data_IF_097991683716
#
_entry.id   IF_097991683716
#
_cell.length_a   1.000
_cell.length_b   1.000
_cell.length_c   1.000
_cell.angle_alpha   90.00
_cell.angle_beta   90.00
_cell.angle_gamma   90.00
#
_symmetry.space_group_name_H-M   'P 1'
#
loop_
_entity.id
_entity.type
_entity.pdbx_description
1 polymer ?
#
# COMPACT_ATOMS: atom_id res chain seq x y z
N UNK A 1 29.56 -31.76 17.65
CA UNK A 1 28.32 -31.31 18.22
C UNK A 1 28.19 -30.44 17.61
N UNK A 2 27.14 -30.32 16.70
CA UNK A 2 26.05 -29.34 15.26
C UNK A 2 24.90 -29.31 16.23
N UNK A 3 24.49 -28.69 17.17
CA UNK A 3 23.22 -28.29 17.30
C UNK A 3 22.58 -26.85 16.06
N UNK A 4 21.97 -27.44 14.99
CA UNK A 4 21.03 -26.89 14.40
C UNK A 4 19.85 -26.47 14.98
N UNK A 5 19.73 -25.63 15.87
CA UNK A 5 18.19 -25.10 16.04
C UNK A 5 17.50 -24.40 14.97
N UNK A 6 17.12 -25.48 14.32
CA UNK A 6 15.62 -25.20 13.10
C UNK A 6 14.64 -24.68 13.85
N UNK A 7 14.21 -23.90 14.56
CA UNK A 7 12.95 -23.40 15.10
C UNK A 7 11.95 -23.74 13.90
N UNK A 8 10.58 -24.42 14.07
CA UNK A 8 9.73 -24.74 13.13
C UNK A 8 9.21 -24.06 12.77
N UNK A 9 9.35 -23.49 11.28
CA UNK A 9 8.76 -22.44 10.68
C UNK A 9 6.82 -22.07 11.57
N UNK A 10 7.09 -21.71 12.42
CA UNK A 10 5.47 -21.25 12.71
C UNK A 10 4.74 -20.38 11.59
N UNK A 11 3.73 -20.90 11.07
CA UNK A 11 2.88 -20.18 10.25
C UNK A 11 2.24 -19.35 10.09
N UNK A 12 2.35 -18.56 11.55
CA UNK A 12 1.86 -17.65 12.62
C UNK A 12 2.59 -16.48 12.37
N UNK A 13 4.07 -16.94 12.43
CA UNK A 13 4.78 -15.82 12.12
C UNK A 13 5.20 -15.65 10.51
N UNK A 14 5.18 -16.33 9.89
CA UNK A 14 5.22 -16.31 8.31
C UNK A 14 4.48 -15.25 8.04
N UNK A 15 2.77 -15.29 8.49
CA UNK A 15 1.78 -14.34 8.25
C UNK A 15 2.27 -13.22 8.49
N UNK A 16 2.73 -13.00 9.55
CA UNK A 16 2.30 -12.11 10.86
C UNK A 16 3.73 -10.85 10.13
N UNK A 17 4.67 -11.54 9.21
CA UNK A 17 5.72 -11.06 8.57
C UNK A 17 5.49 -10.19 7.89
N UNK A 18 4.62 -11.23 7.16
CA UNK A 18 4.14 -10.82 5.61
C UNK A 18 2.64 -9.66 5.68
N UNK A 19 2.31 -9.17 6.92
CA UNK A 19 1.36 -8.56 7.06
C UNK A 19 2.11 -7.15 7.42
N UNK A 20 3.13 -6.91 8.37
CA UNK A 20 3.68 -6.06 8.87
C UNK A 20 4.43 -5.60 7.44
N UNK A 21 5.42 -6.20 6.74
CA UNK A 21 6.34 -5.88 5.31
C UNK A 21 5.29 -5.13 4.84
N UNK A 22 4.19 -6.13 4.13
CA UNK A 22 2.63 -5.48 3.51
C UNK A 22 2.25 -4.11 4.05
N UNK A 23 2.00 -3.81 5.13
CA UNK A 23 1.52 -3.08 5.81
C UNK A 23 1.89 -1.56 6.05
N UNK A 24 3.47 -1.65 6.28
CA UNK A 24 4.48 -0.94 6.28
C UNK A 24 4.61 -0.54 4.79
N UNK A 25 4.71 -1.30 3.74
CA UNK A 25 4.90 -0.51 2.45
C UNK A 25 3.80 0.23 1.93
N UNK A 26 2.74 -0.18 1.90
CA UNK A 26 1.65 0.90 1.34
C UNK A 26 1.30 1.53 2.77
N UNK A 27 1.44 1.51 3.75
CA UNK A 27 1.02 3.10 4.41
C UNK A 27 1.94 4.08 4.39
N UNK A 28 3.20 4.24 3.65
CA UNK A 28 3.78 5.02 3.08
C UNK A 28 2.96 5.78 1.76
N UNK A 29 2.22 5.27 1.12
CA UNK A 29 1.57 5.44 -0.22
C UNK A 29 0.79 6.33 0.26
N UNK A 30 0.93 7.41 -0.98
CA UNK A 30 -0.21 8.29 -0.49
C UNK A 30 -1.52 8.05 -1.40
N UNK A 31 -2.83 8.49 -0.50
CA UNK A 31 -4.34 8.06 -0.85
C UNK A 31 -4.52 6.24 -0.85
N UNK A 32 -3.66 5.88 0.08
CA UNK A 32 -4.12 4.31 0.10
C UNK A 32 -3.72 4.54 2.02
N UNK A 33 -4.86 3.66 2.68
CA UNK A 33 -4.99 3.27 4.15
C UNK A 33 -5.03 2.27 4.17
N UNK A 34 -3.99 1.07 4.49
CA UNK A 34 -3.67 -0.27 5.03
C UNK A 34 -4.24 -0.44 5.88
N UNK A 35 -5.21 -1.57 6.49
CA UNK A 35 -5.98 -1.66 7.61
C UNK A 35 -5.21 -3.23 7.85
N UNK A 36 -4.45 -2.95 9.28
CA UNK A 36 -3.63 -4.24 9.76
C UNK A 36 -4.50 -5.46 10.16
N UNK A 37 -4.26 -6.75 9.51
CA UNK A 37 -5.30 -7.79 9.75
C UNK A 37 -4.48 -8.61 10.96
N UNK A 38 -5.39 -8.89 12.04
CA UNK A 38 -5.72 -9.47 13.18
C UNK A 38 -5.37 -11.00 13.16
N UNK A 39 -5.76 -11.50 11.98
CA UNK A 39 -5.80 -13.02 11.44
C UNK A 39 -6.22 -12.83 10.25
N UNK A 40 -5.45 -13.56 8.99
CA UNK A 40 -6.15 -13.98 7.72
C UNK A 40 -4.86 -14.09 6.91
N UNK A 41 -4.96 -14.70 5.46
CA UNK A 41 -4.26 -14.39 4.58
C UNK A 41 -4.59 -13.09 3.37
N UNK A 42 -4.98 -12.15 3.93
CA UNK A 42 -5.67 -10.74 2.88
C UNK A 42 -5.27 -9.71 4.08
N UNK A 43 -5.06 -8.86 3.20
CA UNK A 43 -5.30 -7.45 3.80
C UNK A 43 -6.11 -6.56 3.01
N UNK A 44 -7.01 -5.43 4.04
CA UNK A 44 -7.66 -4.49 3.84
C UNK A 44 -6.87 -3.56 3.09
N UNK A 45 -7.18 -2.51 1.98
CA UNK A 45 -6.27 -1.40 1.77
C UNK A 45 -7.74 0.00 1.40
N UNK A 46 -7.78 0.79 2.18
CA UNK A 46 -9.03 1.97 1.54
C UNK A 46 -7.93 2.54 0.52
N UNK A 47 -9.26 2.92 -0.01
CA UNK A 47 -8.56 3.87 -1.22
C UNK A 47 -9.36 5.50 -1.03
N UNK A 48 -8.21 6.61 -0.99
CA UNK A 48 -8.90 7.47 -1.07
C UNK A 48 -9.45 8.20 -2.58
N UNK A 49 -10.39 7.86 -2.83
CA UNK A 49 -10.94 7.77 -4.62
C UNK A 49 -10.89 9.73 -4.46
N UNK A 50 -11.52 10.48 -3.83
CA UNK A 50 -11.55 11.44 -3.71
C UNK A 50 -9.75 12.20 -4.38
N UNK A 51 -9.09 11.88 -4.17
CA UNK A 51 -7.57 11.84 -4.65
C UNK A 51 -6.84 11.33 -5.82
N UNK A 52 -7.84 10.43 -6.55
CA UNK A 52 -7.71 10.32 -7.46
C UNK A 52 -8.66 10.64 -8.60
N UNK A 53 -8.56 11.86 -9.79
CA UNK A 53 -10.30 12.22 -10.16
C UNK A 53 -10.06 11.71 -11.54
N UNK A 54 -9.22 10.74 -11.96
CA UNK A 54 -9.54 9.70 -13.15
C UNK A 54 -10.27 8.45 -12.90
N UNK A 55 -10.43 8.51 -11.32
CA UNK A 55 -11.15 7.02 -11.21
C UNK A 55 -12.64 7.18 -10.29
N UNK A 56 -14.05 6.84 -10.91
CA UNK A 56 -15.04 6.87 -9.55
C UNK A 56 -15.16 5.89 -9.03
N UNK A 57 -14.82 4.53 -9.40
CA UNK A 57 -14.35 3.59 -8.34
C UNK A 57 -13.66 2.47 -8.17
N UNK A 58 -13.49 1.38 -6.89
CA UNK A 58 -12.62 0.93 -6.67
C UNK A 58 -12.73 -0.30 -7.74
N UNK A 59 -13.03 -0.28 -8.88
CA UNK A 59 -13.39 -1.05 -9.86
C UNK A 59 -12.12 -0.84 -11.15
N UNK A 60 -12.50 0.82 -11.31
CA UNK A 60 -11.56 1.52 -12.11
C UNK A 60 -10.24 1.60 -11.89
N UNK A 61 -9.86 1.80 -10.42
CA UNK A 61 -8.87 2.41 -10.51
C UNK A 61 -7.83 0.89 -9.93
N UNK A 62 -8.50 -0.02 -9.88
CA UNK A 62 -7.80 -1.58 -9.98
C UNK A 62 -7.54 -1.79 -11.14
N UNK A 63 -8.82 -1.81 -12.26
CA UNK A 63 -8.55 -2.16 -13.89
C UNK A 63 -7.56 -0.89 -14.24
N UNK A 64 -6.97 -0.18 -14.08
CA UNK A 64 -5.89 0.70 -14.59
C UNK A 64 -4.84 0.09 -13.89
N UNK A 65 -4.71 -0.20 -12.54
CA UNK A 65 -3.18 -0.71 -12.12
C UNK A 65 -2.83 -2.06 -12.41
N UNK A 66 -4.18 -3.00 -13.04
CA UNK A 66 -3.49 -3.73 -13.58
C UNK A 66 -3.08 -4.27 -15.08
N UNK A 67 -4.03 -2.67 -15.70
CA UNK A 67 -3.09 -2.56 -17.26
C UNK A 67 -2.05 -1.48 -17.72
N UNK A 68 -1.89 -0.94 -16.35
CA UNK A 68 -0.34 -0.27 -16.28
C UNK A 68 1.39 -0.70 -15.48
N UNK A 69 0.57 -1.43 -14.44
CA UNK A 69 1.95 -2.02 -13.46
C UNK A 69 1.58 -3.71 -13.94
N UNK A 70 0.49 -4.46 -14.27
CA UNK A 70 -0.08 -5.95 -13.72
C UNK A 70 0.40 -6.40 -12.51
N UNK A 71 -0.45 -5.35 -11.47
CA UNK A 71 -0.49 -5.99 -10.32
C UNK A 71 -1.78 -5.92 -10.03
N UNK A 72 -2.30 -7.10 -9.64
CA UNK A 72 -3.75 -7.46 -9.59
C UNK A 72 -4.25 -7.35 -8.17
N UNK A 73 -4.90 -6.81 -8.05
CA UNK A 73 -5.65 -6.64 -6.28
C UNK A 73 -7.90 -6.75 -6.64
N UNK A 74 -7.82 -7.42 -5.89
CA UNK A 74 -9.14 -7.77 -5.53
C UNK A 74 -9.77 -6.41 -5.69
N UNK A 75 -11.25 -5.87 -6.22
CA UNK A 75 -11.57 -4.61 -5.91
C UNK A 75 -12.97 -4.74 -4.59
N UNK A 76 -13.20 -4.26 -3.88
CA UNK A 76 -13.69 -3.83 -2.96
C UNK A 76 -15.64 -4.19 -2.68
N UNK A 77 -15.74 -3.42 -4.26
CA UNK A 77 -17.22 -4.14 -4.77
C UNK A 77 -17.58 -5.39 -5.02
N UNK A 78 -16.49 -6.59 -5.17
CA UNK A 78 -16.69 -7.65 -4.60
C UNK A 78 -17.26 -8.09 -3.67
N UNK A 79 -17.35 -7.54 -1.88
CA UNK A 79 -17.35 -7.95 -0.79
C UNK A 79 -18.63 -6.30 -0.47
N UNK A 80 -19.41 -5.80 -1.33
CA UNK A 80 -20.14 -4.56 -0.98
C UNK A 80 -19.61 -4.03 -0.14
N UNK A 81 -18.29 -3.18 -0.28
CA UNK A 81 -17.44 -2.67 0.87
C UNK A 81 -16.94 -1.27 -0.36
N UNK A 82 -17.49 -0.68 -1.27
CA UNK A 82 -16.76 0.30 -2.07
C UNK A 82 -15.73 1.15 -1.71
N UNK A 83 -14.62 1.81 -2.82
CA UNK A 83 -13.43 2.36 -1.92
C UNK A 83 -12.63 1.68 -0.92
N UNK A 84 -12.27 -0.16 -1.07
CA UNK A 84 -11.35 -0.43 -0.56
C UNK A 84 -10.80 -1.66 -2.01
N UNK A 85 -9.85 -2.01 -1.45
CA UNK A 85 -9.40 -3.07 -2.08
C UNK A 85 -8.39 -4.56 -1.47
N UNK A 86 -8.49 -5.75 -2.22
CA UNK A 86 -7.95 -6.46 -0.89
C UNK A 86 -6.77 -7.00 -1.91
N UNK A 87 -5.37 -7.29 -1.22
CA UNK A 87 -4.74 -7.98 -1.34
C UNK A 87 -4.20 -9.09 -0.64
N UNK A 88 -3.50 -9.93 -1.29
CA UNK A 88 -3.25 -11.44 -0.70
C UNK A 88 -1.58 -11.33 0.29
N UNK A 89 -1.52 -12.04 1.08
CA UNK A 89 -0.26 -12.04 2.19
C UNK A 89 0.56 -13.05 1.91
N UNK A 90 0.36 -14.48 1.05
CA UNK A 90 0.83 -15.53 0.60
C UNK A 90 1.58 -15.47 0.03
N UNK A 91 2.26 -14.60 -1.02
CA UNK A 91 2.78 -14.23 -2.00
C UNK A 91 4.32 -13.92 -1.26
N UNK A 92 5.12 -14.96 -2.15
CA UNK A 92 7.30 -14.35 -1.69
C UNK A 92 7.02 -12.78 -1.57
N UNK A 93 8.25 -12.67 -0.49
CA UNK A 93 8.78 -11.12 0.46
C UNK A 93 8.60 -10.40 -0.86
N UNK A 94 9.53 -11.05 -2.05
CA UNK A 94 10.44 -10.11 -3.22
C UNK A 94 9.34 -9.91 -4.27
N UNK A 95 8.35 -10.75 -4.33
CA UNK A 95 6.87 -10.41 -5.44
C UNK A 95 5.98 -9.45 -4.55
N UNK A 96 6.03 -9.45 -3.02
CA UNK A 96 5.18 -8.61 -2.58
C UNK A 96 5.71 -6.78 -2.42
N UNK A 97 7.21 -7.17 -2.72
CA UNK A 97 8.18 -6.08 -2.72
C UNK A 97 7.95 -5.28 -4.18
N UNK A 98 8.15 -5.99 -4.81
CA UNK A 98 8.00 -5.49 -6.41
C UNK A 98 6.26 -4.92 -6.58
N UNK A 99 5.43 -6.23 -5.86
CA UNK A 99 3.77 -5.21 -6.40
C UNK A 99 3.57 -3.70 -5.75
N UNK A 100 4.17 -3.83 -4.42
CA UNK A 100 4.40 -2.45 -3.48
C UNK A 100 4.67 -1.07 -3.89
N UNK A 101 6.29 -1.51 -4.54
CA UNK A 101 6.78 -0.30 -5.41
C UNK A 101 5.81 -0.27 -6.98
N UNK A 102 5.59 -1.37 -7.46
CA UNK A 102 4.61 -0.67 -8.60
C UNK A 102 3.09 -0.17 -8.12
N UNK A 103 2.62 -0.35 -6.89
CA UNK A 103 1.85 0.34 -6.22
C UNK A 103 1.76 1.67 -6.23
N UNK A 104 2.68 1.72 -5.24
CA UNK A 104 3.29 3.10 -4.61
C UNK A 104 3.52 4.10 -6.25
N UNK A 105 4.18 3.53 -7.51
CA UNK A 105 4.47 3.94 -8.70
C UNK A 105 3.17 4.69 -8.82
N UNK A 106 2.03 4.05 -9.32
CA UNK A 106 0.91 4.14 -9.59
C UNK A 106 0.45 5.28 -9.09
N UNK A 107 0.49 5.21 -7.78
CA UNK A 107 -0.42 5.97 -6.85
C UNK A 107 0.48 7.30 -6.87
N UNK A 108 1.63 7.44 -6.78
CA UNK A 108 2.23 8.80 -6.80
C UNK A 108 2.43 9.00 -8.25
N UNK A 109 1.86 8.62 -9.34
CA UNK A 109 1.70 9.41 -10.50
C UNK A 109 0.08 9.70 -10.76
N UNK A 110 -1.15 9.09 -10.46
CA UNK A 110 -2.32 9.28 -10.04
C UNK A 110 -2.86 10.00 -9.25
N UNK A 111 -1.63 10.30 -8.44
CA UNK A 111 -2.38 11.41 -7.32
C UNK A 111 -2.15 12.71 -7.33
N UNK A 112 -3.70 13.35 -7.24
CA UNK A 112 -3.61 15.10 -7.38
C UNK A 112 -3.00 15.43 -5.80
N UNK A 113 -2.61 15.86 -5.91
CA UNK A 113 -1.87 16.92 -4.70
C UNK A 113 -2.97 18.05 -4.57
N UNK A 114 -3.11 17.96 -3.82
CA UNK A 114 -3.69 19.58 -3.46
C UNK A 114 -3.07 20.76 -2.54
N UNK A 115 -3.59 21.99 -3.67
CA UNK A 115 -2.24 23.08 -3.51
C UNK A 115 -2.05 23.42 -2.29
N UNK A 116 -2.50 23.58 -1.01
CA UNK A 116 -2.29 23.42 0.18
C UNK A 116 -0.89 23.04 0.59
N UNK A 117 -1.26 20.99 0.17
CA UNK A 117 -0.15 20.28 0.07
C UNK A 117 1.29 20.62 0.20
N UNK A 118 1.32 21.36 -0.63
CA UNK A 118 2.58 21.69 -1.55
C UNK A 118 2.71 23.20 -1.13
N UNK A 119 1.94 23.81 -0.99
CA UNK A 119 2.73 25.51 -0.11
C UNK A 119 3.33 24.48 1.42
N UNK A 120 2.62 23.86 2.44
CA UNK A 120 2.34 23.61 3.23
C UNK A 120 4.28 22.75 3.52
N UNK A 121 4.42 22.12 2.64
CA UNK A 121 5.88 21.47 2.68
C UNK A 121 6.92 21.92 2.07
N UNK A 122 6.19 23.07 0.80
CA UNK A 122 7.14 24.52 0.63
C UNK A 122 8.02 25.54 2.02
N UNK A 123 6.68 25.79 2.14
CA UNK A 123 6.69 26.75 3.42
C UNK A 123 7.39 25.61 4.98
N UNK A 124 7.74 24.73 5.06
CA UNK A 124 8.31 23.45 6.17
C UNK A 124 9.69 23.53 5.64
N UNK A 125 10.13 22.69 4.26
CA UNK A 125 11.75 23.02 3.66
C UNK A 125 12.01 24.97 3.68
N UNK A 126 11.29 26.27 3.36
CA UNK A 126 11.98 27.12 3.96
C UNK A 126 12.08 27.74 5.41
N UNK A 127 11.11 27.03 6.15
CA UNK A 127 11.30 27.35 7.79
C UNK A 127 12.94 26.68 7.82
N UNK A 128 13.29 25.46 7.93
CA UNK A 128 14.43 24.67 8.04
C UNK A 128 15.36 25.23 7.06
N UNK A 129 15.50 25.71 6.43
CA UNK A 129 16.57 26.57 5.50
C UNK A 129 17.18 27.71 6.09
N UNK A 130 15.95 28.72 6.72
CA UNK A 130 16.19 29.61 7.54
C UNK A 130 16.77 29.35 8.94
N UNK A 131 16.41 28.28 9.64
CA UNK A 131 17.01 27.68 11.18
C UNK A 131 18.30 27.17 10.94
N UNK A 132 19.05 27.47 9.88
CA UNK A 132 20.43 26.96 9.69
C UNK A 132 21.17 27.89 9.08
N UNK A 133 21.11 29.39 8.78
CA UNK A 133 21.65 30.30 9.31
C UNK A 133 22.24 31.10 10.82
#
# INVERSE_FOLDING_TARGET
MTSSNTTPLNRANFFQRHAELAFKSVKHIRGLRPVMPGGAMYMMIGIDIGRFPEYETDLEFVQALVAEQSVFCLPGACFEYPNYMRIVLTVPEDMMAEACRRLAEFCEKHYKVDQGELEERQNGLLAEMDQMD
#
